data_IF_652799603697
#
_entry.id   IF_652799603697
#
_cell.length_a   1.000
_cell.length_b   1.000
_cell.length_c   1.000
_cell.angle_alpha   90.00
_cell.angle_beta   90.00
_cell.angle_gamma   90.00
#
_symmetry.space_group_name_H-M   'P 1'
#
loop_
_entity.id
_entity.type
_entity.pdbx_description
1 polymer ?
#
# COMPACT_ATOMS: atom_id res chain seq x y z
N UNK A 1 8.94 17.39 -5.27
CA UNK A 1 8.53 16.15 -4.47
C UNK A 1 9.03 16.38 -3.36
N UNK A 2 9.35 16.58 -2.13
CA UNK A 2 10.18 16.17 -1.06
C UNK A 2 9.50 14.57 -0.68
N UNK A 3 10.00 13.68 0.03
CA UNK A 3 9.78 12.20 0.57
C UNK A 3 10.33 13.16 2.11
N UNK A 4 9.77 11.83 3.10
CA UNK A 4 9.85 12.30 4.46
C UNK A 4 10.91 12.04 5.08
N UNK A 5 11.68 12.96 5.76
CA UNK A 5 13.31 13.22 5.95
C UNK A 5 13.70 11.48 6.78
N UNK A 6 13.05 10.49 6.97
CA UNK A 6 13.79 9.05 7.45
C UNK A 6 13.68 8.29 6.35
N UNK A 7 13.71 8.57 5.34
CA UNK A 7 13.63 7.73 4.23
C UNK A 7 15.51 7.86 3.79
N UNK A 8 15.64 6.90 3.20
CA UNK A 8 17.13 6.58 2.78
C UNK A 8 17.40 7.78 1.59
N UNK A 9 19.16 7.77 1.57
CA UNK A 9 19.45 7.97 0.35
C UNK A 9 19.02 7.28 -0.60
N UNK A 10 18.67 7.87 -1.89
CA UNK A 10 18.09 7.28 -3.06
C UNK A 10 16.64 6.45 -3.43
N UNK A 11 15.37 6.74 -1.92
CA UNK A 11 14.26 6.80 -1.75
C UNK A 11 13.75 7.45 -2.38
N UNK A 12 12.69 7.03 -2.72
CA UNK A 12 11.93 5.91 -3.93
C UNK A 12 13.49 5.98 -4.70
N UNK A 13 13.40 4.35 -5.15
CA UNK A 13 14.35 4.31 -5.82
C UNK A 13 14.22 4.98 -7.73
N UNK A 14 14.77 5.40 -8.22
CA UNK A 14 15.08 6.48 -9.26
C UNK A 14 14.02 5.36 -10.89
N UNK A 15 13.96 3.92 -10.51
CA UNK A 15 13.13 3.27 -11.68
C UNK A 15 11.90 3.10 -10.94
N UNK A 16 11.38 4.15 -10.34
CA UNK A 16 10.17 3.74 -9.75
C UNK A 16 9.19 4.45 -11.28
N UNK A 17 8.20 3.79 -11.03
CA UNK A 17 6.83 4.45 -11.72
C UNK A 17 6.03 5.69 -10.90
N UNK A 18 5.65 6.48 -11.56
CA UNK A 18 4.93 7.63 -10.97
C UNK A 18 3.28 7.14 -10.64
N UNK A 19 2.72 7.06 -9.53
CA UNK A 19 1.76 6.70 -8.64
C UNK A 19 0.82 6.80 -9.72
N UNK A 20 0.09 6.18 -10.30
CA UNK A 20 -1.37 6.39 -11.13
C UNK A 20 -2.21 4.87 -11.06
N UNK A 21 -3.48 4.91 -11.27
CA UNK A 21 -4.29 4.17 -11.63
C UNK A 21 -5.18 3.48 -10.38
N UNK A 22 -5.44 2.40 -10.37
CA UNK A 22 -6.68 1.85 -9.17
C UNK A 22 -6.16 0.85 -8.66
N UNK A 23 -5.93 1.16 -6.98
CA UNK A 23 -4.75 0.31 -6.00
C UNK A 23 -5.78 -0.07 -4.88
N UNK A 24 -5.99 -1.11 -4.53
CA UNK A 24 -6.65 -2.17 -3.38
C UNK A 24 -5.34 -1.74 -2.05
N UNK A 25 -5.41 -1.59 -0.72
CA UNK A 25 -5.01 -1.24 0.35
C UNK A 25 -5.81 -1.65 1.80
N UNK A 26 -4.66 -2.99 2.46
CA UNK A 26 -6.03 -3.02 3.75
C UNK A 26 -5.93 -1.97 4.61
N UNK A 27 -7.00 -1.52 4.91
CA UNK A 27 -6.77 -0.92 6.23
C UNK A 27 -7.26 -1.20 7.91
N UNK A 28 -7.39 -0.86 8.87
CA UNK A 28 -7.77 -1.36 9.93
C UNK A 28 -9.46 -1.15 10.82
N UNK A 29 -9.19 0.59 9.86
CA UNK A 29 -10.97 0.90 10.35
C UNK A 29 -11.58 0.69 9.55
N UNK A 30 -13.11 1.06 9.60
CA UNK A 30 -14.21 1.18 8.27
C UNK A 30 -14.30 1.95 8.10
N UNK A 31 -13.50 3.17 8.32
CA UNK A 31 -12.88 4.24 7.03
C UNK A 31 -11.59 4.47 7.08
N UNK A 32 -11.11 4.73 5.60
CA UNK A 32 -9.75 4.65 6.23
C UNK A 32 -9.25 6.37 6.50
N UNK A 33 -8.15 6.00 7.51
CA UNK A 33 -7.56 7.19 8.38
C UNK A 33 -5.93 7.23 7.92
N UNK A 34 -5.25 8.33 8.88
CA UNK A 34 -4.33 8.44 8.69
C UNK A 34 -3.04 7.26 9.00
N UNK A 35 -3.34 6.85 10.26
CA UNK A 35 -2.70 5.55 10.47
C UNK A 35 -2.80 4.63 9.46
N UNK A 36 -3.48 3.94 9.19
CA UNK A 36 -3.88 3.06 7.77
C UNK A 36 -2.67 3.02 6.69
N UNK A 37 -2.02 4.86 6.86
CA UNK A 37 -0.93 4.56 5.75
C UNK A 37 0.46 4.96 6.37
N UNK A 38 0.72 4.73 7.59
CA UNK A 38 1.85 4.75 8.07
C UNK A 38 2.55 3.56 7.43
N UNK A 39 3.64 3.94 7.07
CA UNK A 39 5.19 2.99 6.54
C UNK A 39 5.52 2.24 7.66
N UNK A 40 5.54 0.87 8.01
CA UNK A 40 6.61 -0.23 8.63
C UNK A 40 7.61 0.27 9.62
N UNK A 41 8.40 1.36 8.76
CA UNK A 41 9.67 2.21 9.38
C UNK A 41 8.56 3.61 10.29
N UNK A 42 7.80 3.94 9.61
CA UNK A 42 7.52 5.33 10.66
C UNK A 42 6.48 4.62 11.93
N UNK A 43 5.84 3.00 11.94
CA UNK A 43 5.28 2.80 12.79
C UNK A 43 6.75 1.99 13.70
N UNK A 44 7.99 1.67 13.34
CA UNK A 44 8.67 0.92 13.95
C UNK A 44 10.17 1.68 13.71
N UNK A 45 10.42 2.88 14.25
CA UNK A 45 11.48 3.72 13.77
C UNK A 45 13.01 2.60 14.39
N UNK A 46 12.93 2.61 15.62
CA UNK A 46 14.10 2.04 15.71
C UNK A 46 14.35 0.08 15.81
N UNK A 47 13.38 -0.59 14.89
CA UNK A 47 13.28 -1.92 14.43
C UNK A 47 14.20 -2.38 13.79
N UNK A 48 14.95 -3.12 13.53
CA UNK A 48 15.60 -3.59 12.00
C UNK A 48 14.01 -4.29 11.28
N UNK A 49 14.67 -4.07 9.92
CA UNK A 49 13.46 -4.19 8.79
C UNK A 49 13.25 -5.62 8.90
N UNK A 50 12.56 -5.99 8.87
CA UNK A 50 11.75 -7.58 8.65
C UNK A 50 12.46 -7.91 7.05
N UNK A 51 13.21 -9.64 7.73
CA UNK A 51 14.14 -10.07 7.04
C UNK A 51 13.68 -10.03 5.32
N UNK A 52 14.52 -9.41 4.49
CA UNK A 52 14.08 -9.73 3.36
C UNK A 52 13.15 -8.40 2.49
N UNK A 53 13.35 -7.71 3.58
CA UNK A 53 12.63 -6.06 3.08
C UNK A 53 13.80 -5.20 2.92
N UNK A 54 14.27 -4.20 2.02
CA UNK A 54 15.36 -3.22 2.77
C UNK A 54 14.86 -2.14 3.17
N UNK A 55 15.53 -0.96 3.71
CA UNK A 55 14.95 0.06 4.82
C UNK A 55 14.22 1.07 4.06
N UNK A 56 14.27 1.40 2.30
CA UNK A 56 13.96 1.96 1.20
C UNK A 56 11.70 1.28 1.42
N UNK A 57 12.25 0.02 0.97
CA UNK A 57 10.63 -0.85 0.95
C UNK A 57 10.15 -0.58 2.03
N UNK A 58 10.82 -0.65 3.68
CA UNK A 58 10.24 -0.16 4.98
C UNK A 58 9.42 1.57 4.94
N UNK A 59 10.40 2.02 4.55
CA UNK A 59 9.47 3.29 4.43
C UNK A 59 8.02 3.53 3.43
N UNK A 60 8.41 2.43 2.37
CA UNK A 60 7.16 2.75 1.46
C UNK A 60 5.94 1.45 2.41
N UNK A 61 4.76 1.89 2.18
CA UNK A 61 3.22 1.45 2.29
C UNK A 61 3.06 -0.13 1.04
N UNK A 62 2.59 -0.60 1.82
CA UNK A 62 1.67 -2.14 0.61
C UNK A 62 0.48 -1.85 -0.06
N UNK A 63 0.85 -1.64 -1.88
CA UNK A 63 -0.59 -1.85 -2.39
C UNK A 63 -0.67 -2.92 -2.97
N UNK A 64 -2.27 -3.09 -3.37
CA UNK A 64 -2.00 -4.62 -4.47
C UNK A 64 -2.90 -3.88 -6.05
N UNK A 65 -2.56 -4.03 -6.82
CA UNK A 65 -3.32 -4.16 -8.56
C UNK A 65 -4.23 -4.78 -8.90
N UNK A 66 -4.64 -6.06 -7.74
CA UNK A 66 -5.62 -6.65 -8.38
C UNK A 66 -6.44 -7.28 -6.49
N UNK A 67 -7.49 -6.71 -6.40
CA UNK A 67 -8.62 -7.32 -5.26
C UNK A 67 -8.24 -8.73 -5.08
N UNK A 68 -8.93 -9.66 -6.10
CA UNK A 68 -8.71 -10.90 -5.99
C UNK A 68 -7.43 -11.34 -4.78
N UNK A 69 -6.40 -10.94 -5.54
CA UNK A 69 -4.91 -11.61 -5.04
C UNK A 69 -4.69 -10.68 -3.35
N UNK A 70 -5.45 -9.44 -3.14
CA UNK A 70 -6.16 -8.72 -1.93
C UNK A 70 -6.44 -10.34 -1.34
N UNK A 71 -7.84 -10.29 -1.55
CA UNK A 71 -8.63 -11.39 -1.21
C UNK A 71 -8.15 -12.32 -0.62
N UNK A 72 -7.09 -13.30 -1.73
CA UNK A 72 -6.54 -13.79 -1.81
C UNK A 72 -5.98 -14.48 -0.48
N UNK A 73 -5.01 -13.22 -0.16
CA UNK A 73 -3.88 -12.96 0.56
C UNK A 73 -4.48 -12.91 2.28
N UNK A 74 -5.59 -12.18 2.44
CA UNK A 74 -6.68 -12.07 3.73
C UNK A 74 -6.83 -13.07 4.07
N UNK A 75 -7.17 -14.31 3.39
CA UNK A 75 -7.67 -15.64 3.86
C UNK A 75 -6.34 -16.16 4.39
N UNK A 76 -4.99 -16.07 3.31
CA UNK A 76 -4.35 -17.52 3.64
C UNK A 76 -3.32 -16.83 4.79
N UNK A 77 -3.25 -15.62 4.87
CA UNK A 77 -2.10 -14.97 6.35
C UNK A 77 -3.00 -14.22 7.48
N UNK A 78 -2.99 -14.79 8.50
CA UNK A 78 -3.91 -14.92 9.58
C UNK A 78 -3.72 -12.68 10.14
N UNK A 79 -2.75 -12.49 9.73
CA UNK A 79 -2.76 -11.12 10.08
C UNK A 79 -3.65 -10.49 9.19
N UNK A 80 -3.80 -10.46 8.07
CA UNK A 80 -4.59 -9.78 7.21
C UNK A 80 -6.41 -10.27 7.29
N UNK A 81 -6.56 -11.11 7.83
CA UNK A 81 -7.89 -11.85 8.00
C UNK A 81 -8.87 -10.99 8.61
N UNK A 82 -8.55 -9.97 9.49
CA UNK A 82 -9.43 -9.02 10.18
C UNK A 82 -9.40 -7.89 9.68
N UNK A 83 -8.83 -7.69 8.49
CA UNK A 83 -8.32 -6.08 7.92
C UNK A 83 -9.39 -6.10 6.81
N UNK A 84 -9.76 -4.76 6.86
CA UNK A 84 -10.93 -4.43 5.56
C UNK A 84 -9.91 -4.33 4.34
N UNK A 85 -10.53 -3.82 2.98
CA UNK A 85 -9.96 -3.72 2.17
C UNK A 85 -10.71 -2.26 1.02
N UNK A 86 -9.61 -1.14 1.13
CA UNK A 86 -10.15 -0.59 0.62
C UNK A 86 -9.25 0.16 -0.88
N UNK A 87 -10.54 0.90 -1.86
CA UNK A 87 -10.12 0.82 -3.16
C UNK A 87 -9.46 2.32 -3.26
N UNK A 88 -8.70 2.83 -4.22
CA UNK A 88 -8.24 3.86 -4.31
C UNK A 88 -7.24 4.48 -5.68
N UNK A 89 -7.95 5.58 -5.76
CA UNK A 89 -7.84 5.98 -7.34
C UNK A 89 -5.92 6.97 -7.22
N UNK A 90 -4.81 6.51 -7.64
CA UNK A 90 -3.36 7.07 -7.66
C UNK A 90 -3.50 7.94 -8.39
N UNK A 91 -2.99 9.12 -8.24
CA UNK A 91 -2.61 10.43 -9.04
C UNK A 91 -1.24 10.60 -9.03
N UNK A 92 0.01 11.38 -10.00
CA UNK A 92 1.09 11.60 -9.90
C UNK A 92 1.82 12.25 -8.84
N UNK A 93 0.61 13.45 -8.01
CA UNK A 93 0.74 14.18 -6.53
C UNK A 93 1.07 13.07 -5.59
N UNK A 94 0.46 11.71 -5.81
CA UNK A 94 0.74 10.68 -4.71
C UNK A 94 1.73 10.23 -4.56
N UNK A 95 2.79 10.42 -5.40
CA UNK A 95 4.37 9.61 -5.23
C UNK A 95 4.76 8.96 -6.56
N UNK A 96 5.16 7.83 -6.13
CA UNK A 96 5.36 6.70 -6.72
C UNK A 96 5.68 5.45 -6.39
N UNK A 97 5.35 4.35 -7.19
CA UNK A 97 5.02 2.90 -7.23
C UNK A 97 6.14 2.20 -7.50
N UNK A 98 6.43 0.44 -6.85
CA UNK A 98 7.24 -0.28 -8.10
C UNK A 98 6.35 -1.33 -7.70
N UNK A 99 7.18 -2.65 -8.44
CA UNK A 99 6.18 -3.61 -8.73
C UNK A 99 6.96 -4.46 -7.53
N UNK A 100 6.53 -5.10 -6.19
CA UNK A 100 7.80 -5.62 -5.40
C UNK A 100 6.67 -7.03 -4.97
N UNK A 101 6.34 -7.80 -6.24
CA UNK A 101 5.82 -9.18 -6.17
C UNK A 101 5.98 -10.24 -4.59
N UNK A 102 5.42 -10.51 -3.82
CA UNK A 102 5.51 -10.85 -3.08
C UNK A 102 5.38 -12.49 -3.56
N UNK A 103 5.81 -13.20 -2.05
CA UNK A 103 5.78 -14.80 -2.33
C UNK A 103 4.08 -15.22 -2.86
N UNK A 104 3.31 -14.42 -2.11
CA UNK A 104 1.95 -14.32 -1.90
C UNK A 104 1.07 -14.27 -3.59
N UNK A 105 1.20 -13.43 -4.54
CA UNK A 105 0.77 -12.52 -5.35
C UNK A 105 1.86 -11.38 -5.75
N UNK A 106 1.37 -11.26 -6.93
CA UNK A 106 2.02 -10.69 -8.15
C UNK A 106 1.79 -9.12 -8.30
N UNK A 107 0.42 -9.11 -7.80
CA UNK A 107 0.16 -7.62 -8.09
C UNK A 107 0.65 -7.20 -6.67
N UNK A 108 1.43 -7.11 -5.66
CA UNK A 108 2.10 -6.30 -4.59
C UNK A 108 3.10 -5.33 -5.42
N UNK A 109 2.64 -4.17 -4.89
CA UNK A 109 3.48 -2.93 -4.77
C UNK A 109 3.72 -2.42 -3.68
N UNK A 110 5.01 -1.63 -3.61
CA UNK A 110 5.29 -0.52 -2.66
C UNK A 110 4.98 0.85 -3.11
N UNK A 111 4.33 1.40 -2.29
CA UNK A 111 4.13 2.69 -2.84
C UNK A 111 4.81 3.74 -1.63
N UNK A 112 5.57 4.70 -1.64
CA UNK A 112 6.00 6.28 -1.95
C UNK A 112 5.62 7.17 -1.28
N UNK A 113 4.84 7.96 -0.52
CA UNK A 113 4.10 8.49 0.10
C UNK A 113 5.05 9.91 0.33
N UNK A 114 4.82 10.99 -0.39
CA UNK A 114 5.55 12.18 -0.22
C UNK A 114 4.83 13.05 1.14
N UNK A 115 6.03 13.64 1.41
CA UNK A 115 5.43 14.82 2.58
C UNK A 115 4.34 15.48 2.49
N UNK A 116 3.90 16.08 3.49
CA UNK A 116 2.21 16.58 3.87
C UNK A 116 0.84 15.88 2.25
N UNK A 117 1.15 15.02 2.05
CA UNK A 117 -0.15 14.33 1.71
C UNK A 117 -0.75 13.39 2.67
N UNK A 118 -2.07 13.33 2.05
CA UNK A 118 -3.16 13.01 2.44
C UNK A 118 -3.88 11.61 1.57
N UNK A 119 -3.17 11.02 1.58
CA UNK A 119 -3.86 9.27 1.19
C UNK A 119 -4.90 8.74 0.96
N UNK A 120 -5.09 8.86 2.51
CA UNK A 120 -6.60 8.49 2.93
C UNK A 120 -7.66 9.17 2.34
N UNK A 121 -7.59 10.32 2.01
CA UNK A 121 -8.50 11.29 1.23
C UNK A 121 -9.08 10.29 -0.15
N UNK A 122 -8.14 9.74 -0.51
CA UNK A 122 -8.47 8.84 -2.21
C UNK A 122 -9.12 7.60 -2.01
N UNK A 123 -8.82 6.68 -0.63
CA UNK A 123 -9.35 5.75 -0.51
C UNK A 123 -11.11 5.43 -0.13
N UNK A 124 -11.89 4.50 -0.23
CA UNK A 124 -12.77 4.12 -0.05
C UNK A 124 -12.92 2.77 0.53
N UNK A 125 -13.21 2.09 1.87
CA UNK A 125 -13.80 0.70 2.21
C UNK A 125 -14.88 0.58 1.12
N UNK A 126 -14.35 -0.91 0.67
CA UNK A 126 -15.39 -1.83 -0.98
C UNK A 126 -15.89 -2.94 0.65
N UNK A 127 -17.42 -3.13 0.13
CA UNK A 127 -17.89 -3.88 1.05
C UNK A 127 -17.48 -5.37 -0.15
N UNK A 128 -17.50 -6.39 0.93
CA UNK A 128 -17.32 -7.45 0.38
C UNK A 128 -18.54 -8.48 -0.57
N UNK A 129 -19.49 -7.58 -0.40
CA UNK A 129 -20.81 -7.91 -1.01
C UNK A 129 -21.31 -7.51 -2.32
N UNK A 130 -20.45 -6.81 -2.58
CA UNK A 130 -20.22 -6.23 -4.48
C UNK A 130 -19.51 -6.81 -5.24
N UNK A 131 -19.36 -8.22 -5.14
CA UNK A 131 -18.67 -8.83 -6.63
C UNK A 131 -19.68 -10.22 -6.98
N UNK A 132 -20.68 -9.30 -7.49
CA UNK A 132 -21.98 -10.31 -8.73
C UNK A 132 -22.83 -9.05 -9.46
N UNK A 133 -22.05 -8.66 -10.52
CA UNK A 133 -22.96 -7.86 -11.50
C UNK A 133 -21.33 -7.16 -12.31
N UNK A 134 -21.86 -7.71 -13.70
CA UNK A 134 -20.88 -7.57 -14.78
C UNK A 134 -19.94 -8.31 -15.43
N UNK A 135 -20.04 -9.47 -15.21
CA UNK A 135 -19.64 -10.16 -16.23
C UNK A 135 -21.16 -10.67 -17.63
N UNK A 136 -21.64 -10.03 -18.01
CA UNK A 136 -22.34 -10.87 -19.13
C UNK A 136 -22.06 -10.36 -20.47
#
# INVERSE_FOLDING_TARGET
>A
MPYPKHFPNDCPPSECDIASGEFYRYIKNQKPCPEDFLSWREENPEKECPKGTSECQACGVSIYLSLDDAKKLSRRVAYFRNKKIAKGTLSDELGRIKNTPSNVGKSHYTWWIPENKEPWKVFEPIDDNQENSNKK
#
